data_IF_147603679190
#
_entry.id   IF_147603679190
#
_cell.length_a   1.000
_cell.length_b   1.000
_cell.length_c   1.000
_cell.angle_alpha   90.00
_cell.angle_beta   90.00
_cell.angle_gamma   90.00
#
_symmetry.space_group_name_H-M   'P 1'
#
loop_
_entity.id
_entity.type
_entity.pdbx_description
1 polymer ?
#
# COMPACT_ATOMS: atom_id res chain seq x y z
N UNK A 1 52.81 -53.03 3.20
CA UNK A 1 52.34 -51.46 4.16
C UNK A 1 50.69 -50.42 3.54
N UNK A 2 49.87 -51.01 4.41
CA UNK A 2 48.75 -50.28 4.51
C UNK A 2 48.02 -49.48 5.24
N UNK A 3 48.91 -48.97 6.07
CA UNK A 3 48.66 -48.14 7.75
C UNK A 3 48.74 -46.87 7.11
N UNK A 4 49.69 -45.97 6.39
CA UNK A 4 50.00 -45.13 5.76
C UNK A 4 48.61 -44.02 5.25
N UNK A 5 47.93 -44.95 4.64
CA UNK A 5 46.83 -44.33 3.97
C UNK A 5 45.27 -43.75 4.57
N UNK A 6 45.46 -45.04 5.42
CA UNK A 6 44.28 -44.33 6.53
C UNK A 6 44.49 -43.22 7.37
N UNK A 7 46.02 -42.89 7.34
CA UNK A 7 45.97 -41.95 8.20
C UNK A 7 45.93 -40.36 7.80
N UNK A 8 46.31 -40.56 5.89
CA UNK A 8 46.19 -38.78 5.47
C UNK A 8 45.01 -39.04 5.10
N UNK A 9 43.76 -39.93 4.78
CA UNK A 9 42.80 -40.11 4.82
C UNK A 9 41.48 -39.22 5.95
N UNK A 10 42.07 -38.99 7.30
CA UNK A 10 41.46 -39.14 8.51
C UNK A 10 42.15 -37.61 8.69
N UNK A 11 43.19 -36.80 8.28
CA UNK A 11 43.61 -35.95 8.51
C UNK A 11 42.79 -35.03 7.05
N UNK A 12 42.89 -35.19 6.03
CA UNK A 12 42.23 -34.15 4.62
C UNK A 12 40.86 -34.34 5.12
N UNK A 13 40.23 -35.43 5.71
CA UNK A 13 38.84 -35.01 5.87
C UNK A 13 38.56 -34.23 7.44
N UNK A 14 39.19 -34.11 8.19
CA UNK A 14 39.11 -33.36 9.71
C UNK A 14 39.26 -32.14 9.12
N UNK A 15 39.91 -31.54 8.68
CA UNK A 15 40.45 -30.56 8.51
C UNK A 15 39.61 -29.94 7.19
N UNK A 16 38.79 -31.17 5.76
CA UNK A 16 38.07 -29.97 5.16
C UNK A 16 36.68 -30.06 6.02
N UNK A 17 36.40 -30.58 7.11
CA UNK A 17 35.33 -30.52 7.73
C UNK A 17 35.45 -29.12 8.51
N UNK A 18 36.68 -28.65 8.83
CA UNK A 18 36.59 -27.46 10.03
C UNK A 18 36.46 -26.04 9.17
N UNK A 19 36.23 -26.43 7.67
CA UNK A 19 36.34 -25.26 6.83
C UNK A 19 34.95 -24.70 6.68
N UNK A 20 34.37 -25.43 7.28
CA UNK A 20 32.27 -25.47 6.84
C UNK A 20 31.74 -25.35 8.52
N UNK A 21 32.42 -25.11 9.18
CA UNK A 21 31.41 -24.63 10.32
C UNK A 21 30.74 -23.16 10.00
N UNK A 22 29.94 -22.86 9.24
CA UNK A 22 29.24 -21.67 8.71
C UNK A 22 29.00 -21.27 10.41
N UNK A 23 29.36 -19.85 10.61
CA UNK A 23 29.17 -19.14 12.01
C UNK A 23 27.46 -18.61 11.65
N UNK A 24 26.88 -19.79 12.50
CA UNK A 24 25.39 -19.98 12.80
C UNK A 24 25.20 -18.58 14.17
N UNK A 25 24.94 -17.50 13.52
CA UNK A 25 24.74 -16.32 14.03
C UNK A 25 23.66 -16.68 15.00
N UNK A 26 23.60 -16.38 16.68
CA UNK A 26 23.34 -17.16 17.60
C UNK A 26 21.60 -15.94 17.77
N UNK A 27 20.59 -16.47 17.83
CA UNK A 27 19.82 -15.69 18.30
C UNK A 27 20.12 -14.71 19.23
N UNK A 28 20.72 -15.04 20.48
CA UNK A 28 21.49 -13.93 21.35
C UNK A 28 22.00 -13.05 21.12
N UNK A 29 23.06 -13.18 20.68
CA UNK A 29 23.99 -12.50 19.77
C UNK A 29 23.21 -11.26 18.77
N UNK A 30 22.03 -11.53 18.29
CA UNK A 30 21.23 -10.92 17.51
C UNK A 30 20.48 -9.75 18.28
N UNK A 31 19.98 -10.65 19.43
CA UNK A 31 19.15 -9.88 20.56
C UNK A 31 20.57 -8.79 21.11
N UNK A 32 21.54 -9.37 21.86
CA UNK A 32 22.42 -8.17 22.19
C UNK A 32 22.97 -7.20 21.29
N UNK A 33 23.18 -7.61 20.05
CA UNK A 33 23.20 -6.49 19.40
C UNK A 33 22.36 -4.78 18.94
N UNK A 34 20.80 -5.63 19.33
CA UNK A 34 20.12 -4.80 19.09
C UNK A 34 19.36 -4.11 20.53
N UNK A 35 20.47 -4.44 21.34
CA UNK A 35 20.02 -3.89 22.78
C UNK A 35 20.99 -2.85 22.73
N UNK A 36 22.38 -3.51 22.52
CA UNK A 36 23.60 -2.51 22.40
C UNK A 36 23.32 -1.56 21.37
N UNK A 37 22.96 -1.42 19.84
CA UNK A 37 22.95 -0.59 19.18
C UNK A 37 21.25 -0.20 18.83
N UNK A 38 20.41 0.27 19.64
CA UNK A 38 19.05 0.28 19.54
C UNK A 38 19.06 1.70 19.34
N UNK A 39 19.80 2.61 20.06
CA UNK A 39 20.04 4.17 18.81
C UNK A 39 19.79 4.23 17.75
N UNK A 40 20.78 3.27 17.03
CA UNK A 40 20.63 3.35 15.18
C UNK A 40 19.10 3.25 15.34
N UNK A 41 18.13 2.35 15.21
CA UNK A 41 17.11 1.88 15.17
C UNK A 41 15.96 3.21 15.82
N UNK A 42 16.09 3.54 16.06
CA UNK A 42 15.59 5.05 16.49
C UNK A 42 15.62 6.08 15.85
N UNK A 43 16.88 6.24 16.00
CA UNK A 43 17.22 7.41 14.42
C UNK A 43 16.59 7.03 13.70
N UNK A 44 17.05 5.90 12.58
CA UNK A 44 16.55 5.66 11.41
C UNK A 44 14.87 5.90 11.43
N UNK A 45 14.01 5.40 12.37
CA UNK A 45 13.14 5.23 12.79
C UNK A 45 12.29 6.52 12.93
N UNK A 46 12.87 7.50 13.95
CA UNK A 46 12.29 8.89 13.70
C UNK A 46 12.71 9.71 12.17
N UNK A 47 13.48 9.63 11.81
CA UNK A 47 14.56 9.87 10.77
C UNK A 47 13.32 10.13 9.33
N UNK A 48 12.89 8.48 8.90
CA UNK A 48 12.57 8.12 8.19
C UNK A 48 10.77 8.66 8.58
N UNK A 49 10.25 9.01 9.72
CA UNK A 49 8.77 8.86 10.25
C UNK A 49 9.03 10.83 9.51
N UNK A 50 10.05 11.64 10.07
CA UNK A 50 9.81 12.85 9.95
C UNK A 50 9.88 13.19 8.38
N UNK A 51 10.69 12.75 7.45
CA UNK A 51 10.54 12.93 6.42
C UNK A 51 9.22 12.32 5.58
N UNK A 52 8.77 11.13 6.03
CA UNK A 52 7.45 11.24 5.42
C UNK A 52 6.11 12.03 6.23
N UNK A 53 6.20 12.35 7.14
CA UNK A 53 5.27 13.44 7.58
C UNK A 53 5.59 14.66 7.21
N UNK A 54 7.08 15.20 6.85
CA UNK A 54 6.98 16.85 5.77
C UNK A 54 6.74 16.24 4.34
N UNK A 55 6.78 14.68 3.45
CA UNK A 55 6.21 14.98 2.56
C UNK A 55 4.82 14.56 1.94
N UNK A 56 4.39 14.11 3.32
CA UNK A 56 2.53 13.75 3.21
C UNK A 56 1.65 15.22 3.81
N UNK A 57 2.71 16.10 4.57
CA UNK A 57 1.98 17.82 4.99
C UNK A 57 1.96 18.62 3.96
N UNK A 58 3.59 18.86 3.24
CA UNK A 58 4.08 19.59 2.20
C UNK A 58 3.81 19.64 0.97
N UNK A 59 4.27 18.08 0.63
CA UNK A 59 4.74 17.97 -0.83
C UNK A 59 3.93 17.48 -1.72
N UNK A 60 2.84 16.75 -1.01
CA UNK A 60 1.87 16.19 -1.67
C UNK A 60 0.30 16.93 -1.61
N UNK A 61 -0.33 17.66 -2.67
CA UNK A 61 -1.33 18.17 -3.08
C UNK A 61 -2.94 17.20 -2.23
N UNK A 62 -3.91 18.02 -1.54
CA UNK A 62 -4.92 16.65 -1.48
C UNK A 62 -5.58 17.15 -2.23
N UNK A 63 -6.53 15.74 -2.59
CA UNK A 63 -7.43 15.13 -3.50
C UNK A 63 -8.53 15.22 -2.40
N UNK A 64 -9.62 15.86 -3.19
CA UNK A 64 -10.88 15.82 -2.94
C UNK A 64 -11.98 14.71 -3.76
N UNK A 65 -12.79 14.15 -3.04
CA UNK A 65 -13.78 12.85 -3.67
C UNK A 65 -14.88 13.31 -3.60
N UNK A 66 -15.86 13.69 -5.13
CA UNK A 66 -17.15 13.78 -4.95
C UNK A 66 -17.59 12.29 -5.33
N UNK A 67 -19.15 12.04 -4.67
CA UNK A 67 -19.96 11.13 -4.72
C UNK A 67 -20.84 11.00 -5.21
N UNK A 68 -22.09 10.23 -5.76
CA UNK A 68 -23.00 9.93 -6.07
C UNK A 68 -23.80 8.86 -6.12
N UNK A 69 -25.00 8.53 -5.75
CA UNK A 69 -25.89 7.00 -6.25
C UNK A 69 -26.87 7.34 -6.80
N UNK A 70 -27.08 5.87 -7.61
CA UNK A 70 -28.07 6.06 -9.01
C UNK A 70 -28.46 5.08 -8.92
N UNK A 71 -29.84 5.25 -8.94
CA UNK A 71 -30.57 3.48 -9.01
C UNK A 71 -31.05 3.56 -10.32
N UNK A 72 -30.80 1.83 -10.71
CA UNK A 72 -31.20 1.48 -12.04
C UNK A 72 -32.44 0.58 -11.97
N UNK A 73 -33.59 1.34 -12.51
CA UNK A 73 -34.76 0.49 -12.31
C UNK A 73 -35.86 0.53 -13.68
N UNK A 74 -36.70 0.08 -13.44
CA UNK A 74 -38.12 -0.07 -13.99
C UNK A 74 -39.07 1.57 -13.82
N UNK A 75 -39.35 2.31 -14.84
CA UNK A 75 -40.75 2.63 -14.24
C UNK A 75 -41.86 2.14 -14.14
N UNK A 76 -42.37 2.54 -13.42
CA UNK A 76 -43.72 2.42 -13.07
C UNK A 76 -43.56 1.33 -12.06
N UNK A 77 -42.97 0.61 -11.55
CA UNK A 77 -42.67 -0.67 -10.79
C UNK A 77 -43.75 -0.31 -9.55
N UNK A 78 -44.22 0.03 -9.27
CA UNK A 78 -45.20 0.71 -7.87
C UNK A 78 -46.79 -0.20 -8.35
N UNK A 79 -46.70 -0.05 -9.64
CA UNK A 79 -47.80 -0.56 -10.32
C UNK A 79 -48.11 -2.11 -10.71
N UNK A 80 -47.43 -2.46 -11.52
CA UNK A 80 -46.42 -4.00 -12.35
C UNK A 80 -45.26 -4.26 -11.09
N UNK A 81 -45.63 -5.65 -10.03
CA UNK A 81 -44.59 -6.18 -9.33
C UNK A 81 -43.25 -6.34 -10.22
N UNK A 82 -42.22 -6.23 -9.52
CA UNK A 82 -41.15 -6.90 -10.03
C UNK A 82 -40.80 -8.67 -10.31
N UNK A 83 -40.71 -9.00 -11.57
CA UNK A 83 -40.25 -10.13 -11.94
C UNK A 83 -38.37 -10.42 -11.32
N UNK A 84 -38.28 -11.68 -10.85
CA UNK A 84 -36.44 -11.85 -10.90
C UNK A 84 -35.99 -11.95 -12.25
N UNK A 85 -36.88 -11.64 -13.17
CA UNK A 85 -35.85 -11.64 -14.56
C UNK A 85 -35.43 -10.29 -14.66
N UNK A 86 -36.49 -9.31 -14.48
CA UNK A 86 -36.71 -7.81 -14.62
C UNK A 86 -35.32 -7.49 -13.93
N UNK A 87 -34.89 -7.71 -12.23
CA UNK A 87 -33.52 -7.66 -11.42
C UNK A 87 -32.53 -7.99 -11.98
N UNK A 88 -32.69 -9.03 -12.36
CA UNK A 88 -31.52 -9.64 -13.40
C UNK A 88 -31.08 -9.17 -14.68
N UNK A 89 -32.24 -8.55 -15.41
CA UNK A 89 -31.58 -7.58 -16.78
C UNK A 89 -31.25 -6.31 -15.94
N UNK A 90 -31.69 -5.76 -15.29
CA UNK A 90 -31.10 -4.48 -14.67
C UNK A 90 -29.87 -4.48 -13.61
N UNK A 91 -29.17 -5.88 -13.27
CA UNK A 91 -28.38 -5.71 -12.88
C UNK A 91 -27.10 -6.07 -13.82
N UNK A 92 -27.71 -6.40 -14.88
CA UNK A 92 -26.83 -6.69 -16.29
C UNK A 92 -26.61 -5.24 -16.94
N UNK A 93 -27.71 -4.77 -16.77
CA UNK A 93 -27.41 -3.16 -17.83
C UNK A 93 -26.45 -1.98 -16.62
N UNK A 94 -26.76 -2.41 -15.33
CA UNK A 94 -25.54 -1.29 -14.67
C UNK A 94 -24.11 -1.68 -14.97
N UNK A 95 -24.18 -2.92 -15.58
CA UNK A 95 -22.70 -3.12 -15.95
C UNK A 95 -22.33 -2.30 -17.32
N UNK A 96 -23.20 -2.52 -18.10
CA UNK A 96 -23.49 -1.78 -19.39
C UNK A 96 -23.28 -0.11 -19.61
N UNK A 97 -24.07 0.17 -17.76
CA UNK A 97 -23.90 1.33 -17.49
C UNK A 97 -22.53 2.02 -17.13
N UNK A 98 -21.86 1.37 -16.44
CA UNK A 98 -20.47 1.13 -15.67
C UNK A 98 -19.28 1.46 -16.87
N UNK A 99 -19.50 1.17 -17.84
CA UNK A 99 -18.72 1.30 -18.97
C UNK A 99 -19.26 2.34 -19.96
N UNK A 100 -20.53 3.06 -19.87
CA UNK A 100 -21.02 3.78 -20.54
C UNK A 100 -20.64 5.39 -20.07
N UNK A 101 -20.29 4.95 -18.74
CA UNK A 101 -19.57 6.68 -17.92
C UNK A 101 -18.20 6.95 -18.07
N UNK A 102 -17.62 5.71 -18.05
CA UNK A 102 -15.79 5.87 -18.59
C UNK A 102 -15.82 5.91 -20.54
N UNK A 103 -16.72 6.32 -20.93
CA UNK A 103 -16.11 6.55 -22.72
C UNK A 103 -16.13 7.80 -22.60
N UNK A 104 -15.40 7.62 -23.82
CA UNK A 104 -14.86 9.21 -24.01
C UNK A 104 -15.38 10.12 -24.61
N UNK A 105 -16.47 10.20 -25.42
CA UNK A 105 -17.84 10.41 -25.91
C UNK A 105 -18.44 11.61 -24.77
N UNK A 106 -18.99 10.59 -23.85
CA UNK A 106 -19.98 10.71 -22.56
C UNK A 106 -19.14 12.05 -21.88
N UNK A 107 -17.86 11.74 -21.54
CA UNK A 107 -16.78 12.40 -20.35
C UNK A 107 -16.58 13.75 -21.15
N UNK A 108 -16.11 14.04 -22.42
CA UNK A 108 -15.81 15.45 -23.57
C UNK A 108 -17.23 15.42 -23.28
N UNK A 109 -18.55 15.66 -23.55
CA UNK A 109 -19.66 16.05 -23.50
C UNK A 109 -19.71 16.37 -22.39
N UNK A 110 -19.77 16.14 -20.98
CA UNK A 110 -19.85 16.89 -19.56
C UNK A 110 -18.81 17.45 -19.30
N UNK A 111 -17.54 17.45 -20.11
CA UNK A 111 -16.61 18.93 -19.56
C UNK A 111 -16.95 19.93 -20.43
N UNK A 112 -17.69 19.62 -22.07
CA UNK A 112 -17.91 20.77 -22.82
C UNK A 112 -19.13 21.42 -22.16
N UNK A 113 -19.73 20.70 -21.45
CA UNK A 113 -20.84 21.05 -20.54
C UNK A 113 -20.85 22.17 -19.37
N UNK A 114 -19.30 21.88 -18.63
CA UNK A 114 -18.99 22.20 -17.57
C UNK A 114 -18.24 23.99 -17.97
N UNK A 115 -17.68 24.50 -16.62
CA UNK A 115 -16.86 25.60 -17.07
C UNK A 115 -15.53 25.53 -16.74
N UNK A 116 -15.18 24.74 -17.24
CA UNK A 116 -13.82 24.06 -16.50
C UNK A 116 -12.94 23.06 -18.28
N UNK A 117 -11.35 23.77 -18.68
CA UNK A 117 -10.97 23.60 -19.71
C UNK A 117 -10.31 22.37 -19.27
N UNK A 118 -10.50 20.78 -19.26
CA UNK A 118 -9.70 19.58 -18.83
C UNK A 118 -9.85 18.69 -19.80
N UNK A 119 -8.23 18.22 -20.05
CA UNK A 119 -8.38 16.81 -21.05
C UNK A 119 -9.21 15.90 -20.15
N UNK A 120 -10.31 15.23 -21.18
CA UNK A 120 -10.53 13.95 -21.55
C UNK A 120 -10.29 12.58 -20.49
N UNK A 121 -9.09 12.72 -20.95
CA UNK A 121 -7.95 11.43 -20.04
C UNK A 121 -7.57 11.87 -18.34
N UNK A 122 -7.52 13.05 -18.38
CA UNK A 122 -7.73 13.59 -17.27
C UNK A 122 -8.79 13.21 -15.93
N UNK A 123 -9.84 13.95 -16.56
CA UNK A 123 -11.20 13.58 -15.93
C UNK A 123 -11.27 12.00 -15.88
N UNK A 124 -10.96 10.84 -16.93
CA UNK A 124 -11.40 9.86 -16.93
C UNK A 124 -10.49 8.99 -15.73
N UNK A 125 -9.00 9.43 -15.75
CA UNK A 125 -8.45 9.08 -14.51
C UNK A 125 -8.73 9.17 -13.14
N UNK A 126 -9.46 10.19 -13.08
CA UNK A 126 -10.16 9.97 -11.93
C UNK A 126 -11.35 10.02 -11.59
N UNK A 127 -12.51 9.34 -12.34
CA UNK A 127 -13.88 9.18 -11.97
C UNK A 127 -12.97 7.09 -12.06
N UNK A 128 -14.31 6.78 -10.59
CA UNK A 128 -14.52 5.55 -10.35
C UNK A 128 -15.93 5.47 -10.54
N UNK A 129 -15.94 4.02 -11.34
CA UNK A 129 -17.30 3.56 -11.56
C UNK A 129 -17.52 2.23 -10.21
N UNK A 130 -18.31 2.04 -9.41
CA UNK A 130 -18.32 1.05 -8.97
C UNK A 130 -20.02 0.34 -8.49
N UNK A 131 -20.27 -0.91 -8.78
CA UNK A 131 -21.70 -1.74 -9.20
C UNK A 131 -21.75 -1.84 -7.70
N UNK A 132 -22.68 -1.98 -6.79
CA UNK A 132 -23.06 -2.72 -5.71
C UNK A 132 -23.74 -3.65 -5.59
N UNK A 133 -22.86 -4.36 -5.85
CA UNK A 133 -23.28 -6.28 -5.76
C UNK A 133 -24.97 -6.99 -5.57
N UNK A 134 -25.32 -7.23 -6.39
CA UNK A 134 -26.42 -7.76 -5.58
C UNK A 134 -27.72 -6.79 -5.65
N UNK A 135 -27.40 -5.24 -5.61
CA UNK A 135 -28.26 -4.17 -5.59
C UNK A 135 -28.00 -3.55 -7.10
N UNK A 136 -29.36 -2.96 -7.41
CA UNK A 136 -29.72 -1.98 -8.77
C UNK A 136 -28.85 -0.47 -8.32
N UNK A 137 -28.01 -0.49 -7.90
CA UNK A 137 -27.37 1.00 -7.49
C UNK A 137 -25.78 1.28 -8.20
N UNK A 138 -25.73 2.31 -8.74
CA UNK A 138 -24.61 2.73 -9.27
C UNK A 138 -24.14 3.51 -8.44
N UNK A 139 -22.55 3.52 -8.19
CA UNK A 139 -21.69 4.72 -7.08
C UNK A 139 -20.83 5.32 -8.39
N UNK A 140 -20.95 6.69 -8.80
CA UNK A 140 -19.52 7.01 -9.43
C UNK A 140 -19.17 8.10 -8.37
N UNK A 141 -17.77 8.19 -8.52
CA UNK A 141 -17.03 8.84 -7.60
C UNK A 141 -15.46 10.25 -8.48
N UNK A 142 -15.43 11.21 -8.23
CA UNK A 142 -15.20 11.67 -9.38
C UNK A 142 -13.46 12.37 -8.22
N UNK A 143 -12.36 12.23 -8.30
CA UNK A 143 -11.36 13.03 -7.56
C UNK A 143 -10.51 13.81 -8.21
N UNK A 144 -10.39 15.12 -7.42
CA UNK A 144 -10.02 16.33 -8.12
C UNK A 144 -9.12 16.65 -6.91
N UNK A 145 -8.03 17.99 -7.28
CA UNK A 145 -7.01 18.99 -6.51
C UNK A 145 -8.34 19.97 -5.83
N UNK A 146 -9.50 20.12 -6.71
CA UNK A 146 -10.69 21.10 -6.15
C UNK A 146 -11.93 20.68 -5.89
N UNK A 147 -12.27 21.07 -4.35
CA UNK A 147 -13.41 20.03 -4.05
C UNK A 147 -14.70 21.05 -5.22
N UNK A 148 -14.76 22.44 -5.62
CA UNK A 148 -15.68 22.66 -6.58
C UNK A 148 -15.48 21.37 -8.37
N UNK A 149 -14.36 21.59 -8.10
CA UNK A 149 -13.95 21.13 -9.86
C UNK A 149 -14.42 19.29 -9.37
N UNK A 150 -14.18 18.85 -8.35
CA UNK A 150 -14.93 17.12 -8.03
C UNK A 150 -16.17 17.65 -8.17
N UNK A 151 -17.09 18.46 -7.18
CA UNK A 151 -18.14 18.69 -7.50
C UNK A 151 -19.07 18.60 -8.92
N UNK A 152 -18.56 19.64 -9.28
CA UNK A 152 -18.99 20.43 -10.88
C UNK A 152 -19.06 19.16 -11.96
N UNK A 153 -17.75 18.99 -11.59
CA UNK A 153 -16.85 17.74 -12.98
C UNK A 153 -18.21 16.52 -12.83
N UNK A 154 -18.42 15.64 -11.47
CA UNK A 154 -18.90 14.81 -11.46
C UNK A 154 -20.65 15.20 -11.66
N UNK A 155 -21.25 16.09 -11.42
CA UNK A 155 -22.35 16.80 -11.85
C UNK A 155 -22.97 16.60 -13.28
N UNK A 156 -21.99 17.40 -13.57
CA UNK A 156 -22.11 17.21 -15.37
C UNK A 156 -22.13 16.02 -15.77
N UNK A 157 -20.88 15.05 -15.68
CA UNK A 157 -21.03 13.66 -15.96
C UNK A 157 -22.08 13.01 -15.57
N UNK A 158 -22.77 13.31 -14.36
CA UNK A 158 -23.99 12.36 -14.04
C UNK A 158 -25.20 12.58 -14.51
N UNK A 159 -25.35 14.00 -14.97
CA UNK A 159 -26.37 14.53 -15.86
C UNK A 159 -26.15 14.17 -17.36
N UNK A 160 -25.37 14.46 -18.20
CA UNK A 160 -24.86 13.45 -19.50
C UNK A 160 -25.15 11.91 -18.95
N UNK A 161 -24.54 11.43 -18.27
CA UNK A 161 -24.92 10.03 -18.16
C UNK A 161 -26.94 9.72 -18.21
N UNK A 162 -26.87 10.95 -17.20
CA UNK A 162 -28.82 10.04 -17.04
C UNK A 162 -29.60 10.40 -18.75
N UNK A 163 -29.04 11.79 -19.01
CA UNK A 163 -29.65 11.75 -20.53
C UNK A 163 -29.09 10.84 -21.61
N UNK A 164 -28.07 10.50 -21.40
CA UNK A 164 -28.22 9.02 -22.60
C UNK A 164 -28.50 7.82 -22.14
N UNK A 165 -28.83 7.82 -20.69
CA UNK A 165 -28.77 6.36 -20.01
C UNK A 165 -30.50 6.17 -20.77
N UNK A 166 -31.78 7.38 -20.92
CA UNK A 166 -33.04 7.46 -21.47
C UNK A 166 -33.03 7.45 -22.73
N UNK A 167 -31.75 7.99 -23.83
CA UNK A 167 -32.08 7.46 -25.11
C UNK A 167 -31.90 5.94 -25.37
N UNK A 168 -30.89 5.19 -24.38
CA UNK A 168 -30.12 3.81 -24.46
C UNK A 168 -31.72 3.10 -24.31
N UNK A 169 -32.03 3.08 -23.37
CA UNK A 169 -33.47 2.34 -22.46
C UNK A 169 -34.71 3.19 -22.50
N UNK A 170 -35.57 3.29 -23.32
CA UNK A 170 -36.69 4.55 -23.02
C UNK A 170 -38.02 4.38 -22.07
N UNK A 171 -38.04 3.09 -21.08
CA UNK A 171 -38.66 2.69 -20.49
C UNK A 171 -37.61 2.42 -19.23
N UNK A 172 -36.14 3.04 -18.83
CA UNK A 172 -35.61 2.58 -18.01
C UNK A 172 -35.87 3.75 -16.86
N UNK A 173 -35.58 3.48 -15.65
CA UNK A 173 -35.92 4.95 -14.74
C UNK A 173 -34.79 4.80 -14.01
N UNK A 174 -33.43 5.87 -14.24
CA UNK A 174 -32.33 6.74 -13.17
C UNK A 174 -32.68 8.03 -12.77
N UNK A 175 -32.85 6.91 -11.14
CA UNK A 175 -33.26 7.97 -10.16
C UNK A 175 -31.72 8.51 -9.70
N UNK A 176 -31.49 10.01 -9.16
CA UNK A 176 -30.46 9.69 -8.04
C UNK A 176 -30.63 10.08 -6.71
N UNK A 177 -30.04 8.74 -5.77
CA UNK A 177 -30.32 8.68 -4.78
C UNK A 177 -29.43 9.40 -3.39
N UNK A 178 -28.65 9.95 -4.20
CA UNK A 178 -27.81 10.46 -3.50
C UNK A 178 -26.73 11.68 -4.29
N UNK A 179 -27.34 12.97 -3.78
CA UNK A 179 -26.63 14.51 -4.94
C UNK A 179 -25.32 14.48 -4.56
N UNK A 180 -24.90 14.98 -5.42
CA UNK A 180 -23.44 15.54 -5.62
C UNK A 180 -23.46 16.56 -4.61
N UNK A 181 -22.72 16.36 -3.23
CA UNK A 181 -22.13 17.22 -2.60
C UNK A 181 -21.21 17.90 -2.70
N UNK A 182 -20.58 18.70 -2.66
CA UNK A 182 -19.16 19.61 -2.09
C UNK A 182 -18.75 18.80 -1.24
N UNK A 183 -17.08 17.87 -1.50
CA UNK A 183 -16.78 17.39 -0.08
C UNK A 183 -15.60 18.48 0.54
N UNK A 184 -15.79 18.41 1.80
CA UNK A 184 -15.61 18.74 2.71
C UNK A 184 -14.21 18.57 3.27
N UNK A 185 -13.67 17.59 3.01
CA UNK A 185 -12.39 16.74 3.62
C UNK A 185 -11.60 16.07 2.63
N UNK A 186 -10.73 15.83 2.29
CA UNK A 186 -9.10 15.70 1.18
C UNK A 186 -9.42 13.74 1.53
N UNK A 187 -9.12 13.09 0.88
CA UNK A 187 -9.36 11.65 0.69
C UNK A 187 -8.03 10.93 0.67
N UNK A 188 -7.38 11.98 0.45
CA UNK A 188 -5.85 11.84 0.03
C UNK A 188 -4.64 12.67 0.17
N UNK A 189 -3.78 12.50 0.63
CA UNK A 189 -2.78 11.61 1.37
C UNK A 189 -3.38 11.50 2.63
N UNK A 190 -3.47 9.80 2.68
CA UNK A 190 -3.89 8.77 3.90
C UNK A 190 -2.66 9.26 5.05
N UNK A 191 -2.56 10.53 5.46
CA UNK A 191 -1.29 10.51 6.22
C UNK A 191 -0.93 9.88 7.70
N UNK A 192 -1.93 9.66 8.09
CA UNK A 192 -1.57 8.32 9.02
C UNK A 192 -0.92 6.80 8.45
N UNK A 193 -1.62 6.09 7.59
CA UNK A 193 -1.33 5.51 7.26
C UNK A 193 0.21 5.73 6.22
N UNK A 194 0.67 6.87 5.37
CA UNK A 194 1.85 7.03 5.10
C UNK A 194 3.44 6.67 6.47
N UNK A 195 2.57 7.78 7.08
CA UNK A 195 3.75 7.95 8.93
C UNK A 195 3.77 6.44 9.28
N UNK A 196 2.27 5.45 9.56
CA UNK A 196 2.93 4.14 9.95
C UNK A 196 3.85 3.52 8.64
N UNK A 197 3.90 3.35 7.63
CA UNK A 197 4.34 2.43 6.43
C UNK A 197 6.19 2.87 6.77
N UNK A 198 6.14 4.35 7.02
CA UNK A 198 7.32 4.97 6.92
C UNK A 198 7.88 4.64 8.63
N UNK A 199 7.15 4.51 9.19
CA UNK A 199 7.74 4.04 10.48
C UNK A 199 8.03 2.72 10.80
N UNK A 200 7.34 1.69 10.25
CA UNK A 200 7.46 0.11 9.72
C UNK A 200 8.99 0.12 8.84
N UNK A 201 8.97 0.99 7.97
CA UNK A 201 9.94 0.82 7.17
C UNK A 201 11.37 1.31 7.60
N UNK A 202 11.00 2.40 8.57
CA UNK A 202 12.15 3.02 8.90
C UNK A 202 12.92 2.11 10.46
N UNK A 203 12.01 1.31 10.79
CA UNK A 203 12.41 0.01 11.79
C UNK A 203 13.29 -0.77 11.18
N UNK A 204 12.31 -1.80 9.79
CA UNK A 204 13.50 -2.82 9.19
C UNK A 204 14.70 -2.36 8.83
N UNK A 205 14.43 -0.99 7.99
CA UNK A 205 16.29 -0.74 7.93
C UNK A 205 16.87 -0.51 8.72
N UNK A 206 16.50 0.28 10.16
CA UNK A 206 17.51 0.16 11.34
C UNK A 206 17.67 -1.20 11.98
N UNK A 207 16.96 -2.30 11.89
CA UNK A 207 17.39 -3.73 12.09
C UNK A 207 18.23 -4.20 11.06
N UNK A 208 18.48 -3.85 9.93
CA UNK A 208 19.00 -4.37 8.94
C UNK A 208 20.81 -3.76 8.66
N UNK A 209 20.57 -2.24 9.06
CA UNK A 209 21.83 -1.74 9.46
C UNK A 209 22.68 -2.08 10.77
N UNK A 210 21.68 -2.33 11.89
CA UNK A 210 22.44 -2.85 13.02
C UNK A 210 22.61 -4.43 12.83
N UNK A 211 22.07 -5.10 12.02
CA UNK A 211 22.26 -6.75 11.36
C UNK A 211 23.66 -6.51 10.93
N UNK A 212 24.08 -5.76 9.78
CA UNK A 212 25.13 -5.20 8.90
C UNK A 212 26.12 -5.10 9.59
N UNK A 213 26.05 -4.36 10.64
CA UNK A 213 27.29 -3.81 11.67
C UNK A 213 27.55 -4.79 12.70
N UNK A 214 26.58 -5.51 13.16
CA UNK A 214 26.84 -7.30 13.72
C UNK A 214 27.85 -7.58 12.73
N UNK A 215 27.43 -8.38 11.55
CA UNK A 215 28.05 -9.32 10.82
C UNK A 215 29.49 -8.40 10.80
N UNK A 216 29.46 -7.25 10.37
CA UNK A 216 31.27 -6.62 9.95
C UNK A 216 31.54 -6.71 11.44
N UNK A 217 31.31 -6.67 12.67
CA UNK A 217 32.12 -6.92 14.22
C UNK A 217 33.16 -8.08 13.95
N UNK A 218 34.14 -8.20 13.74
CA UNK A 218 34.91 -9.76 13.92
C UNK A 218 35.61 -9.37 15.58
N UNK A 219 34.72 -8.60 16.48
CA UNK A 219 35.44 -8.77 18.06
C UNK A 219 34.65 -9.79 18.56
N UNK A 220 35.80 -10.80 19.29
CA UNK A 220 35.59 -11.88 20.53
C UNK A 220 34.86 -10.99 21.64
N UNK A 221 33.50 -11.13 21.51
CA UNK A 221 32.67 -10.88 22.76
C UNK A 221 33.10 -11.62 24.18
N UNK A 222 33.37 -13.12 24.17
CA UNK A 222 32.72 -14.16 24.79
C UNK A 222 33.91 -14.86 24.90
N UNK A 223 34.29 -15.50 25.71
CA UNK A 223 35.80 -16.13 26.24
C UNK A 223 35.58 -17.81 25.51
N UNK A 224 34.34 -18.34 25.72
CA UNK A 224 33.74 -19.37 24.73
C UNK A 224 34.21 -19.03 23.59
N UNK A 225 33.93 -17.94 23.20
CA UNK A 225 34.45 -18.01 21.07
C UNK A 225 35.88 -17.75 21.07
N UNK A 226 36.40 -17.20 21.89
CA UNK A 226 37.93 -17.09 21.36
C UNK A 226 38.61 -18.57 21.79
N UNK A 227 37.99 -18.95 22.44
CA UNK A 227 38.67 -20.56 23.16
C UNK A 227 38.03 -21.52 21.80
N UNK A 228 37.10 -21.30 21.37
CA UNK A 228 36.66 -22.34 20.09
C UNK A 228 37.45 -21.93 19.14
N UNK A 229 37.27 -20.88 18.43
CA UNK A 229 37.99 -20.50 17.51
C UNK A 229 39.75 -20.78 17.64
N UNK A 230 40.30 -20.08 18.64
CA UNK A 230 41.75 -20.31 18.82
C UNK A 230 42.03 -21.86 19.22
N UNK A 231 41.76 -22.65 19.44
CA UNK A 231 41.53 -23.79 19.91
C UNK A 231 42.39 -23.92 21.28
N UNK A 232 42.85 -22.64 22.28
CA UNK A 232 43.45 -22.41 23.03
C UNK A 232 42.48 -22.04 24.68
N UNK A 233 42.85 -22.61 25.43
CA UNK A 233 42.35 -21.92 26.68
C UNK A 233 42.48 -20.58 27.55
N UNK A 234 41.59 -19.83 27.67
CA UNK A 234 41.75 -18.47 28.14
C UNK A 234 41.85 -18.75 29.63
N UNK A 235 43.11 -18.13 29.32
CA UNK A 235 43.84 -18.48 31.66
C UNK A 235 43.35 -17.02 32.23
N UNK A 236 42.60 -16.34 31.75
CA UNK A 236 42.38 -14.89 32.45
C UNK A 236 42.13 -14.02 31.49
N UNK A 237 40.57 -13.24 32.65
CA UNK A 237 40.23 -11.63 31.64
C UNK A 237 40.84 -10.94 32.27
N UNK A 238 41.46 -9.82 31.92
CA UNK A 238 41.93 -8.37 32.61
C UNK A 238 40.93 -7.54 32.61
N UNK A 239 40.09 -7.29 33.59
CA UNK A 239 38.99 -6.26 33.27
C UNK A 239 39.38 -4.87 33.35
N UNK A 240 38.69 -4.09 31.56
CA UNK A 240 39.04 -3.01 31.35
C UNK A 240 38.54 -1.83 32.36
N UNK A 241 39.47 -1.28 33.02
CA UNK A 241 38.87 -0.38 33.86
C UNK A 241 38.96 1.46 33.25
N UNK A 242 37.74 1.64 33.30
CA UNK A 242 37.53 3.11 32.95
C UNK A 242 38.70 3.74 33.74
N UNK A 243 39.50 4.23 32.60
CA UNK A 243 40.60 5.48 33.67
C UNK A 243 39.75 6.44 33.04
N UNK A 244 38.76 6.91 33.94
CA UNK A 244 38.70 8.57 33.67
C UNK A 244 39.35 9.74 32.94
#
# INVERSE_FOLDING_TARGET
MPWIYIYEDNINKKSSTKYMEEQVISISEIIDAVKKRWKIIALTTVLATLVSGIFSFFVISPTYEASTKIFIGKEGAESEGYNSSDVSMYQNLIKTYSELIKTKDLVNKAIDNSEYDLSVNSVLNGITVNTLTGTQILQISYQSKSPSIAKNILESITNEFITKAEELVPNGNVKILESVELPKNPVAPNKTMNIAIAFILGMMVGFGIVFLLEYLDNTYKNKEQLEKDLDIPVLGVIPMSDLD
#
